data_IF_834919375847
#
_entry.id   IF_834919375847
#
_cell.length_a   1.000
_cell.length_b   1.000
_cell.length_c   1.000
_cell.angle_alpha   90.00
_cell.angle_beta   90.00
_cell.angle_gamma   90.00
#
_symmetry.space_group_name_H-M   'P 1'
#
loop_
_entity.id
_entity.type
_entity.pdbx_description
1 polymer ?
#
# COMPACT_ATOMS: atom_id res chain seq x y z
N UNK A 1 -17.16 9.34 12.37
CA UNK A 1 -17.46 10.50 12.72
C UNK A 1 -15.78 10.41 13.01
N UNK A 2 -15.07 11.56 11.75
CA UNK A 2 -14.06 11.84 12.36
C UNK A 2 -13.27 12.13 13.30
N UNK A 3 -12.14 11.31 13.91
CA UNK A 3 -11.37 11.56 15.12
C UNK A 3 -10.29 12.19 15.09
N UNK A 4 -9.50 11.88 14.16
CA UNK A 4 -8.06 12.14 14.10
C UNK A 4 -8.12 13.15 12.86
N UNK A 5 -7.19 13.88 12.56
CA UNK A 5 -6.69 14.66 11.54
C UNK A 5 -5.78 13.43 10.18
N UNK A 6 -5.57 12.43 10.58
CA UNK A 6 -5.46 11.65 9.46
C UNK A 6 -7.02 10.83 8.77
N UNK A 7 -8.02 11.10 9.66
CA UNK A 7 -8.95 10.40 9.31
C UNK A 7 -9.58 10.93 7.47
N UNK A 8 -9.21 12.93 8.13
CA UNK A 8 -9.88 13.81 7.13
C UNK A 8 -8.66 13.66 5.93
N UNK A 9 -7.65 13.39 6.00
CA UNK A 9 -6.24 12.49 4.79
C UNK A 9 -6.99 11.54 4.31
N UNK A 10 -6.94 10.01 4.95
CA UNK A 10 -7.56 9.56 4.34
C UNK A 10 -9.01 9.29 3.51
N UNK A 11 -10.12 10.28 4.16
CA UNK A 11 -11.30 10.34 3.26
C UNK A 11 -10.68 10.82 1.86
N UNK A 12 -10.17 12.21 1.87
CA UNK A 12 -9.64 12.19 0.30
C UNK A 12 -8.81 11.54 -0.29
N UNK A 13 -7.73 11.01 0.29
CA UNK A 13 -7.24 9.39 -0.17
C UNK A 13 -8.18 8.45 -1.07
N UNK A 14 -8.92 8.46 0.00
CA UNK A 14 -10.17 6.93 -0.73
C UNK A 14 -10.62 7.48 -1.66
N UNK A 15 -11.22 8.98 -1.81
CA UNK A 15 -12.00 9.48 -2.98
C UNK A 15 -11.59 9.71 -3.97
N UNK A 16 -9.81 9.77 -4.09
CA UNK A 16 -9.09 10.02 -5.01
C UNK A 16 -8.73 8.73 -5.04
N UNK A 17 -8.50 7.47 -4.30
CA UNK A 17 -8.26 6.34 -5.02
C UNK A 17 -9.73 6.08 -5.92
N UNK A 18 -10.75 6.02 -5.95
CA UNK A 18 -11.94 5.54 -5.90
C UNK A 18 -12.05 6.31 -7.59
N UNK A 19 -11.64 7.49 -7.44
CA UNK A 19 -11.93 8.35 -8.91
C UNK A 19 -10.58 7.71 -10.06
N UNK A 20 -9.93 7.55 -9.20
CA UNK A 20 -8.63 6.65 -9.66
C UNK A 20 -8.92 5.51 -10.79
N UNK A 21 -9.40 5.14 -9.59
CA UNK A 21 -9.67 3.56 -9.91
C UNK A 21 -10.62 3.52 -11.35
N UNK A 22 -11.64 4.26 -10.87
CA UNK A 22 -12.82 4.44 -12.01
C UNK A 22 -12.33 4.86 -13.42
N UNK A 23 -11.28 5.93 -13.56
CA UNK A 23 -10.87 6.21 -14.85
C UNK A 23 -9.65 5.21 -15.71
N UNK A 24 -9.35 4.32 -14.36
CA UNK A 24 -7.96 3.14 -14.89
C UNK A 24 -9.10 2.12 -15.47
N UNK A 25 -10.46 1.94 -15.21
CA UNK A 25 -10.97 0.84 -15.77
C UNK A 25 -11.59 1.67 -16.52
N UNK A 26 -12.56 2.48 -16.61
CA UNK A 26 -12.70 3.39 -18.35
C UNK A 26 -11.75 3.46 -18.91
N UNK A 27 -10.03 3.56 -19.15
CA UNK A 27 -9.26 3.83 -20.26
C UNK A 27 -8.62 2.14 -20.46
N UNK A 28 -8.59 1.29 -19.19
CA UNK A 28 -8.70 0.14 -19.92
C UNK A 28 -9.12 -0.91 -20.44
N UNK A 29 -10.57 -0.89 -20.48
CA UNK A 29 -11.23 -1.47 -21.11
C UNK A 29 -12.00 -0.17 -22.68
N UNK A 30 -11.46 0.56 -23.25
CA UNK A 30 -12.07 1.71 -24.50
C UNK A 30 -10.27 1.76 -24.73
N UNK A 31 -9.41 1.77 -24.12
CA UNK A 31 -8.27 2.20 -25.28
C UNK A 31 -7.13 1.71 -25.25
N UNK A 32 -7.36 0.65 -24.48
CA UNK A 32 -5.82 -0.26 -23.86
C UNK A 32 -5.66 -1.49 -24.64
N UNK A 33 -4.98 -2.29 -25.63
CA UNK A 33 -4.80 -2.99 -26.24
C UNK A 33 -4.09 -4.50 -24.78
N UNK A 34 -4.60 -4.54 -23.68
CA UNK A 34 -4.17 -5.43 -23.01
C UNK A 34 -4.85 -6.71 -22.78
N UNK A 35 -3.97 -8.07 -22.51
CA UNK A 35 -4.84 -8.87 -21.88
C UNK A 35 -6.01 -8.39 -20.43
N UNK A 36 -7.11 -9.27 -20.77
CA UNK A 36 -8.07 -8.94 -19.70
C UNK A 36 -7.67 -8.83 -17.96
N UNK A 37 -6.77 -9.99 -18.15
CA UNK A 37 -6.35 -10.36 -16.70
C UNK A 37 -5.47 -8.93 -16.04
N UNK A 38 -4.47 -8.56 -17.36
CA UNK A 38 -3.78 -7.53 -16.90
C UNK A 38 -4.62 -6.14 -16.51
N UNK A 39 -5.86 -5.99 -17.04
CA UNK A 39 -6.91 -4.59 -16.74
C UNK A 39 -7.02 -4.93 -15.34
N UNK A 40 -7.48 -5.78 -15.04
CA UNK A 40 -7.90 -6.15 -13.89
C UNK A 40 -7.04 -6.38 -12.60
N UNK A 41 -5.98 -6.67 -12.92
CA UNK A 41 -4.78 -5.98 -12.26
C UNK A 41 -4.15 -5.12 -12.02
N UNK A 42 -3.80 -3.71 -13.13
CA UNK A 42 -4.37 -2.39 -12.91
C UNK A 42 -5.06 -1.79 -12.26
N UNK A 43 -6.95 -2.26 -12.11
CA UNK A 43 -7.86 -1.70 -11.59
C UNK A 43 -7.46 -2.18 -9.94
N UNK A 44 -7.09 -3.14 -9.74
CA UNK A 44 -7.31 -3.87 -8.07
C UNK A 44 -6.10 -3.48 -7.78
N UNK A 45 -4.68 -2.99 -8.14
CA UNK A 45 -3.91 -2.44 -7.72
C UNK A 45 -3.69 -0.78 -7.67
N UNK A 46 -4.39 0.04 -8.34
CA UNK A 46 -5.09 1.36 -8.53
C UNK A 46 -6.20 1.23 -7.34
N UNK A 47 -6.71 0.10 -7.19
CA UNK A 47 -8.03 0.24 -6.23
C UNK A 47 -7.16 0.68 -4.56
N UNK A 48 -5.71 -0.36 -4.08
CA UNK A 48 -5.29 -0.30 -3.47
C UNK A 48 -4.23 0.77 -2.78
N UNK A 49 -3.70 1.04 -4.11
CA UNK A 49 -2.12 2.48 -3.99
C UNK A 49 -2.96 3.77 -4.42
N UNK A 50 -4.34 4.05 -4.42
CA UNK A 50 -5.09 4.87 -4.80
C UNK A 50 -4.04 5.93 -5.89
N UNK A 51 -3.75 7.15 -6.21
CA UNK A 51 -3.71 7.76 -7.03
C UNK A 51 -2.00 7.59 -7.56
N UNK A 52 -1.21 6.87 -6.54
CA UNK A 52 -0.25 5.90 -7.10
C UNK A 52 -0.10 5.45 -8.28
N UNK A 53 -1.05 4.40 -8.13
CA UNK A 53 -1.48 3.05 -9.19
C UNK A 53 -1.70 3.75 -10.33
N UNK A 54 -2.93 5.00 -10.14
CA UNK A 54 -2.61 5.57 -11.16
C UNK A 54 -1.45 6.19 -12.37
N UNK A 55 -0.81 6.53 -11.84
CA UNK A 55 0.25 7.64 -12.09
C UNK A 55 1.40 6.38 -12.60
N UNK A 56 1.36 5.04 -12.07
CA UNK A 56 1.91 3.74 -12.37
C UNK A 56 1.51 3.62 -13.83
N UNK A 57 0.19 3.38 -13.92
CA UNK A 57 -0.58 2.93 -14.65
C UNK A 57 -0.07 4.21 -16.80
N UNK A 58 -0.36 5.21 -15.82
CA UNK A 58 -0.56 6.09 -16.96
C UNK A 58 1.41 6.11 -17.54
N UNK A 59 1.80 5.76 -16.41
CA UNK A 59 3.80 6.15 -17.09
C UNK A 59 4.27 4.68 -17.36
N UNK A 60 3.85 3.66 -17.24
CA UNK A 60 3.98 2.15 -17.78
C UNK A 60 3.49 1.54 -18.66
N UNK A 61 1.99 1.81 -18.26
CA UNK A 61 0.92 0.83 -19.26
C UNK A 61 0.40 2.16 -20.42
N UNK A 62 -0.44 2.61 -20.10
CA UNK A 62 -1.41 3.51 -20.87
C UNK A 62 -0.42 3.64 -22.12
N UNK A 63 -1.56 3.48 -23.23
CA UNK A 63 -1.26 3.06 -24.88
C UNK A 63 -1.31 5.16 -24.85
N UNK A 64 0.11 5.93 -25.42
CA UNK A 64 0.29 6.99 -25.53
C UNK A 64 -0.57 7.58 -26.95
N UNK A 65 -0.70 6.59 -27.86
CA UNK A 65 -0.98 6.98 -29.43
C UNK A 65 -1.48 5.20 -29.69
N UNK A 66 -2.41 5.37 -30.47
CA UNK A 66 -2.85 3.76 -31.22
C UNK A 66 -2.01 3.59 -31.85
N UNK A 67 -1.26 2.42 -31.65
CA UNK A 67 -0.39 1.48 -32.35
C UNK A 67 0.65 1.31 -31.18
N UNK A 68 0.93 2.07 -30.53
CA UNK A 68 2.37 2.89 -29.77
C UNK A 68 2.77 1.80 -28.24
N UNK A 69 1.34 1.17 -28.12
CA UNK A 69 1.37 0.13 -26.98
C UNK A 69 2.97 -0.91 -26.61
N UNK A 70 3.02 -1.55 -27.91
CA UNK A 70 4.20 -2.46 -27.92
C UNK A 70 5.45 -2.00 -27.25
N UNK A 71 5.96 -0.42 -28.07
CA UNK A 71 6.98 0.12 -28.44
C UNK A 71 7.22 1.04 -26.81
N UNK A 72 6.02 1.44 -26.26
CA UNK A 72 5.92 1.97 -25.14
C UNK A 72 6.22 1.07 -23.87
N UNK A 73 5.38 -0.03 -24.09
CA UNK A 73 6.00 -0.99 -22.94
C UNK A 73 7.17 -2.22 -23.02
N UNK A 74 7.98 -1.65 -23.83
CA UNK A 74 9.34 -2.50 -23.91
C UNK A 74 9.92 -2.25 -22.84
N UNK A 75 10.52 -1.11 -22.27
CA UNK A 75 11.73 -0.87 -21.63
C UNK A 75 11.47 -2.01 -20.01
N UNK A 76 12.93 -2.28 -19.86
CA UNK A 76 12.68 -3.64 -19.02
C UNK A 76 11.93 -3.08 -17.29
N UNK A 77 12.18 -1.62 -17.20
CA UNK A 77 11.37 -1.10 -16.01
C UNK A 77 9.90 -1.12 -16.07
N UNK A 78 9.23 -1.15 -16.78
CA UNK A 78 8.09 -1.14 -17.02
C UNK A 78 7.81 -2.22 -17.15
N UNK A 79 8.32 -3.03 -18.17
CA UNK A 79 7.93 -5.11 -18.06
C UNK A 79 7.70 -5.23 -16.19
N UNK A 80 9.22 -4.86 -15.57
CA UNK A 80 8.76 -5.16 -14.29
C UNK A 80 7.66 -4.58 -13.30
N UNK A 81 7.06 -3.59 -13.71
CA UNK A 81 5.84 -2.98 -12.96
C UNK A 81 4.73 -3.83 -13.85
N UNK A 82 4.60 -4.08 -14.54
CA UNK A 82 3.01 -5.38 -15.32
C UNK A 82 3.46 -6.37 -14.69
N UNK A 83 4.91 -7.25 -14.17
CA UNK A 83 5.26 -8.28 -13.50
C UNK A 83 4.79 -7.74 -12.28
N UNK A 84 5.02 -6.82 -11.58
CA UNK A 84 4.53 -6.65 -10.24
C UNK A 84 3.34 -6.62 -9.64
N UNK A 85 3.03 -5.48 -10.79
CA UNK A 85 1.49 -5.36 -11.00
C UNK A 85 0.33 -6.78 -10.99
N UNK A 86 0.62 -7.52 -11.42
CA UNK A 86 0.03 -9.16 -11.63
C UNK A 86 0.41 -9.96 -9.97
N UNK A 87 1.31 -9.75 -9.69
CA UNK A 87 1.54 -10.50 -8.36
C UNK A 87 1.16 -9.65 -7.29
N UNK A 88 1.24 -8.30 -6.88
CA UNK A 88 0.27 -7.41 -6.23
C UNK A 88 -1.23 -7.47 -6.38
N UNK A 89 -1.68 -7.64 -7.28
CA UNK A 89 -2.89 -7.52 -7.69
C UNK A 89 -3.63 -8.60 -6.70
N UNK A 90 -2.87 -9.90 -7.01
CA UNK A 90 -3.67 -11.19 -6.30
C UNK A 90 -3.15 -11.12 -4.61
N UNK A 91 -1.69 -11.71 -4.52
CA UNK A 91 -1.46 -11.67 -3.15
C UNK A 91 -2.24 -10.26 -1.89
N UNK A 92 -1.86 -9.01 -2.56
CA UNK A 92 -2.95 -8.16 -1.63
C UNK A 92 -4.49 -8.31 -1.74
N UNK A 93 -4.89 -8.55 -2.52
CA UNK A 93 -6.62 -9.16 -2.46
C UNK A 93 -6.71 -10.26 -1.13
N UNK A 94 -5.74 -11.33 -1.64
CA UNK A 94 -5.93 -12.62 -0.83
C UNK A 94 -5.60 -11.84 0.99
N UNK A 95 -4.34 -10.81 1.00
CA UNK A 95 -4.17 -10.46 2.31
C UNK A 95 -5.16 -9.55 2.86
N UNK A 96 -5.67 -8.73 2.22
CA UNK A 96 -6.50 -7.85 2.69
C UNK A 96 -7.92 -8.59 3.30
N UNK A 97 -7.85 -9.45 2.30
CA UNK A 97 -9.33 -10.36 2.41
C UNK A 97 -9.46 -11.17 3.96
N UNK A 98 -7.61 -11.67 3.90
CA UNK A 98 -7.85 -12.26 5.51
C UNK A 98 -7.42 -11.43 6.91
N UNK A 99 -7.04 -10.99 6.36
CA UNK A 99 -6.92 -9.65 7.44
C UNK A 99 -8.24 -8.90 8.00
N UNK A 100 -9.64 -8.93 6.56
CA UNK A 100 -10.61 -8.58 7.43
C UNK A 100 -11.21 -9.54 8.14
N UNK A 101 -10.93 -10.72 7.94
CA UNK A 101 -11.65 -11.87 8.48
C UNK A 101 -10.84 -12.02 9.60
N UNK A 102 -9.80 -12.12 10.16
CA UNK A 102 -9.21 -12.66 10.87
C UNK A 102 -9.32 -11.56 11.55
N UNK A 103 -9.23 -10.25 11.97
CA UNK A 103 -9.30 -9.49 12.88
C UNK A 103 -10.98 -9.39 13.20
N UNK A 104 -11.84 -9.54 12.58
CA UNK A 104 -13.38 -9.69 12.52
C UNK A 104 -13.03 -11.35 13.68
N UNK A 105 -12.47 -11.95 13.93
CA UNK A 105 -12.50 -13.39 14.66
C UNK A 105 -11.63 -13.27 16.13
N UNK A 106 -11.16 -12.10 15.92
CA UNK A 106 -10.38 -11.58 17.20
C UNK A 106 -9.06 -12.47 17.45
N UNK A 107 -8.37 -12.94 16.44
CA UNK A 107 -7.22 -13.69 16.33
C UNK A 107 -5.87 -12.63 16.55
N UNK A 108 -4.84 -13.32 17.25
CA UNK A 108 -3.85 -12.73 17.46
C UNK A 108 -3.17 -12.24 16.57
N UNK A 109 -2.50 -11.08 16.24
CA UNK A 109 -1.75 -10.71 15.52
C UNK A 109 -0.61 -11.77 14.83
N UNK A 110 -0.25 -12.48 15.26
CA UNK A 110 1.19 -13.04 15.52
C UNK A 110 0.19 -14.11 13.76
N UNK A 111 -0.77 -14.58 14.31
CA UNK A 111 -1.37 -15.44 13.70
C UNK A 111 -1.89 -15.03 12.85
N UNK A 112 -2.64 -13.65 12.41
CA UNK A 112 -3.13 -12.57 11.38
C UNK A 112 -1.86 -12.73 10.52
N UNK A 113 -0.70 -12.71 10.73
CA UNK A 113 0.21 -12.23 9.51
C UNK A 113 0.53 -13.86 8.94
N UNK A 114 0.42 -14.89 9.58
CA UNK A 114 0.54 -16.16 9.00
C UNK A 114 -0.51 -16.19 8.25
N UNK A 115 -1.55 -16.66 8.73
CA UNK A 115 -2.80 -16.23 7.56
C UNK A 115 -3.12 -15.60 6.36
N UNK A 116 -2.68 -14.05 7.03
CA UNK A 116 -2.62 -13.02 5.55
C UNK A 116 -1.48 -13.74 4.56
N UNK A 117 -0.49 -14.28 4.65
CA UNK A 117 1.03 -14.84 4.12
C UNK A 117 0.57 -16.05 2.85
N UNK A 118 -0.67 -16.84 3.63
CA UNK A 118 -0.95 -18.00 3.24
C UNK A 118 -2.02 -17.72 2.22
N UNK A 119 -3.04 -16.99 3.15
CA UNK A 119 -3.78 -16.70 1.77
C UNK A 119 -3.74 -15.61 0.95
N UNK A 120 -2.76 -14.78 0.78
CA UNK A 120 -1.84 -13.82 -0.39
C UNK A 120 -1.51 -14.94 -1.17
N UNK A 121 -0.65 -15.36 -0.64
CA UNK A 121 0.45 -16.64 -1.68
C UNK A 121 -0.61 -17.51 -2.42
N UNK A 122 -1.57 -18.05 -1.64
CA UNK A 122 -2.45 -18.96 -2.81
C UNK A 122 -3.53 -18.30 -3.39
N UNK A 123 -4.19 -16.99 -3.26
CA UNK A 123 -4.81 -16.27 -4.40
C UNK A 123 -3.69 -15.94 -5.28
N UNK A 124 -2.87 -15.05 -4.99
CA UNK A 124 -1.86 -15.06 -6.09
C UNK A 124 -1.61 -16.14 -7.08
N UNK A 125 -1.19 -17.23 -6.24
CA UNK A 125 -0.93 -18.62 -7.27
C UNK A 125 -1.86 -19.40 -8.13
N UNK A 126 -3.37 -19.46 -6.84
CA UNK A 126 -4.22 -20.45 -7.73
C UNK A 126 -5.46 -19.30 -8.35
N UNK A 127 -5.31 -18.13 -8.69
CA UNK A 127 -6.21 -17.77 -9.10
C UNK A 127 -5.58 -16.38 -10.06
N UNK A 128 -5.14 -15.51 -9.94
CA UNK A 128 -3.95 -14.47 -10.06
C UNK A 128 -2.95 -15.16 -11.56
N UNK A 129 -2.10 -15.90 -11.29
CA UNK A 129 -1.22 -16.16 -11.86
C UNK A 129 -1.37 -17.71 -12.73
N UNK A 130 -2.15 -18.45 -12.31
CA UNK A 130 -2.30 -19.82 -13.04
C UNK A 130 -3.47 -19.26 -13.91
N UNK A 131 -4.68 -18.44 -13.72
CA UNK A 131 -5.69 -17.90 -14.58
C UNK A 131 -5.12 -17.24 -16.15
N UNK A 132 -3.99 -16.56 -15.67
CA UNK A 132 -3.34 -15.50 -16.53
C UNK A 132 -2.76 -16.29 -17.79
N UNK A 133 -1.68 -16.97 -17.10
CA UNK A 133 -0.74 -18.20 -17.61
C UNK A 133 -1.80 -19.02 -18.29
N UNK A 134 -2.85 -19.70 -18.02
CA UNK A 134 -3.80 -20.06 -18.96
C UNK A 134 -4.48 -19.67 -20.20
N UNK A 135 -4.91 -18.32 -19.98
CA UNK A 135 -4.97 -17.28 -21.17
C UNK A 135 -4.22 -17.14 -22.32
N UNK A 136 -3.49 -17.33 -22.03
CA UNK A 136 -2.27 -17.02 -22.62
C UNK A 136 -0.87 -17.84 -23.44
N UNK A 137 -1.03 -18.78 -22.27
CA UNK A 137 0.31 -19.57 -23.15
C UNK A 137 -0.78 -21.37 -23.23
N UNK A 138 -1.60 -21.39 -23.05
CA UNK A 138 -2.33 -22.37 -23.45
C UNK A 138 -1.77 -23.33 -22.05
N UNK A 139 -1.81 -24.79 -22.13
CA UNK A 139 -1.34 -26.07 -21.57
C UNK A 139 -3.04 -26.27 -20.00
N UNK A 140 -2.10 -27.43 -19.22
CA UNK A 140 -3.25 -27.28 -18.48
C UNK A 140 -2.62 -26.27 -17.28
N UNK A 141 -3.93 -26.49 -16.56
CA UNK A 141 -4.12 -25.25 -15.00
C UNK A 141 -2.66 -25.54 -14.25
N UNK A 142 -2.63 -27.32 -13.90
CA UNK A 142 -1.47 -27.61 -13.03
C UNK A 142 -0.08 -27.20 -13.60
N UNK A 143 0.02 -27.63 -15.20
CA UNK A 143 1.38 -27.33 -15.45
C UNK A 143 1.64 -25.52 -14.95
N UNK A 144 0.42 -25.05 -15.34
CA UNK A 144 1.22 -23.11 -14.89
C UNK A 144 1.22 -23.10 -13.90
N UNK A 145 0.57 -23.48 -12.70
CA UNK A 145 0.49 -23.65 -11.20
C UNK A 145 2.24 -23.84 -10.92
N UNK A 146 3.01 -25.44 -11.49
CA UNK A 146 4.15 -25.37 -11.08
C UNK A 146 5.23 -24.70 -11.73
N UNK A 147 4.75 -23.61 -12.87
CA UNK A 147 5.80 -23.18 -13.79
C UNK A 147 5.95 -21.62 -12.71
N UNK A 148 4.50 -20.92 -12.65
CA UNK A 148 4.64 -20.03 -11.64
C UNK A 148 5.00 -19.83 -10.16
N UNK A 149 5.04 -21.04 -9.11
CA UNK A 149 5.13 -21.40 -8.14
C UNK A 149 6.25 -20.48 -7.49
N UNK A 150 7.40 -20.53 -8.06
CA UNK A 150 8.80 -20.36 -7.98
C UNK A 150 8.85 -18.89 -8.27
N UNK A 151 9.07 -18.22 -9.01
CA UNK A 151 8.67 -16.74 -9.67
C UNK A 151 7.56 -15.78 -8.51
N UNK A 152 6.55 -16.49 -7.91
CA UNK A 152 5.85 -16.12 -7.26
C UNK A 152 5.73 -16.47 -5.90
N UNK A 153 6.33 -17.33 -5.33
CA UNK A 153 7.00 -17.35 -3.94
C UNK A 153 8.19 -16.12 -3.88
N UNK A 154 8.95 -16.15 -4.62
CA UNK A 154 9.96 -14.90 -4.18
C UNK A 154 8.96 -13.82 -4.03
N UNK A 155 8.53 -13.54 -4.98
CA UNK A 155 7.62 -12.17 -5.44
C UNK A 155 7.18 -11.95 -4.03
N UNK A 156 6.01 -13.01 -3.30
CA UNK A 156 5.48 -12.68 -2.12
C UNK A 156 6.45 -12.63 -0.81
N UNK A 157 7.24 -12.95 -0.99
CA UNK A 157 8.08 -13.04 0.13
C UNK A 157 8.88 -11.57 0.41
N UNK A 158 8.92 -11.18 -0.88
CA UNK A 158 9.57 -9.42 -0.51
C UNK A 158 8.66 -8.71 -0.47
N UNK A 159 7.60 -8.89 -1.23
CA UNK A 159 5.86 -8.34 -0.97
C UNK A 159 5.67 -8.30 0.80
N UNK A 160 5.79 -9.47 1.33
CA UNK A 160 5.14 -9.22 2.57
C UNK A 160 6.61 -9.27 3.61
N UNK A 161 7.65 -9.04 2.77
CA UNK A 161 8.60 -8.92 3.87
C UNK A 161 9.00 -6.95 4.02
N UNK A 162 8.33 -6.20 3.24
CA UNK A 162 8.13 -5.07 3.04
C UNK A 162 6.83 -4.42 4.01
N UNK A 163 5.23 -5.22 3.57
CA UNK A 163 4.17 -4.71 3.99
C UNK A 163 4.27 -4.90 5.64
N UNK A 164 4.96 -6.46 5.88
CA UNK A 164 4.62 -7.07 7.52
C UNK A 164 4.89 -5.89 8.79
N UNK A 165 6.05 -5.42 8.64
CA UNK A 165 6.33 -4.40 9.67
C UNK A 165 5.64 -3.26 10.00
N UNK A 166 5.42 -3.04 8.42
CA UNK A 166 4.29 -1.15 8.18
C UNK A 166 3.05 -1.90 8.79
N UNK A 167 2.35 -2.90 8.53
CA UNK A 167 1.22 -3.57 9.33
C UNK A 167 1.51 -3.27 10.74
N UNK A 168 2.49 -4.11 11.20
CA UNK A 168 1.97 -4.69 12.72
C UNK A 168 2.88 -2.91 13.23
N UNK A 169 3.67 -1.86 12.86
CA UNK A 169 3.85 -0.98 13.53
C UNK A 169 2.99 -0.23 13.71
N UNK A 170 2.09 0.06 12.76
CA UNK A 170 0.80 1.06 12.50
C UNK A 170 -0.40 0.59 13.18
N UNK A 171 -0.42 -0.73 12.91
CA UNK A 171 -1.70 -1.22 13.47
C UNK A 171 -1.32 -1.43 15.25
N UNK A 172 -0.02 -1.74 15.88
CA UNK A 172 0.45 -1.64 17.41
C UNK A 172 0.58 -0.34 17.31
N UNK A 173 0.49 0.43 17.41
CA UNK A 173 1.17 2.00 17.21
C UNK A 173 0.44 2.69 18.12
N UNK A 174 -0.04 4.20 17.98
CA UNK A 174 -0.35 4.74 19.47
C UNK A 174 -2.13 4.87 18.81
N UNK A 175 -2.72 4.23 17.45
CA UNK A 175 -4.31 3.97 17.23
C UNK A 175 -4.99 2.87 16.98
N UNK A 176 -5.02 1.77 17.93
CA UNK A 176 -5.65 0.35 17.72
C UNK A 176 -6.42 0.74 16.65
N UNK A 177 -7.39 1.84 16.47
CA UNK A 177 -8.35 1.79 15.31
C UNK A 177 -8.08 0.83 14.15
N UNK A 178 -7.06 0.99 13.76
CA UNK A 178 -5.81 0.40 12.83
C UNK A 178 -6.03 -0.61 12.59
N UNK A 179 -6.56 -2.01 13.44
CA UNK A 179 -6.84 -3.31 14.07
C UNK A 179 -8.23 -3.23 13.68
N UNK A 180 -9.41 -2.56 13.26
CA UNK A 180 -10.46 -2.88 13.18
C UNK A 180 -11.22 -2.80 11.54
N UNK A 181 -11.77 -3.61 11.21
CA UNK A 181 -12.10 -3.43 9.78
C UNK A 181 -13.27 -2.28 9.43
N UNK A 182 -13.84 -1.80 10.36
CA UNK A 182 -15.29 -0.63 10.53
C UNK A 182 -14.44 0.51 10.68
N UNK A 183 -13.17 0.54 10.93
CA UNK A 183 -12.54 1.91 10.43
C UNK A 183 -11.76 2.12 9.28
N UNK A 184 -11.82 3.73 9.23
CA UNK A 184 -11.12 3.68 8.53
C UNK A 184 -9.96 4.02 8.40
N UNK A 185 -9.07 3.79 9.17
CA UNK A 185 -7.65 3.73 9.73
C UNK A 185 -7.16 2.35 9.10
N UNK A 186 -7.60 1.25 9.50
CA UNK A 186 -7.65 -0.02 8.79
C UNK A 186 -7.28 -0.08 7.49
N UNK A 187 -7.76 0.29 6.65
CA UNK A 187 -8.07 0.26 5.35
C UNK A 187 -6.80 1.49 4.88
N UNK A 188 -6.55 2.70 5.40
CA UNK A 188 -5.66 3.43 5.15
C UNK A 188 -4.36 2.73 5.17
N UNK A 189 -4.28 1.99 6.79
CA UNK A 189 -2.81 1.34 6.96
C UNK A 189 -2.74 -0.56 6.12
N UNK A 190 -3.52 -1.18 5.19
CA UNK A 190 -3.47 -1.71 4.50
C UNK A 190 -2.79 -1.26 3.01
N UNK A 191 -3.57 -0.26 2.55
CA UNK A 191 -3.47 0.91 1.32
C UNK A 191 -2.33 1.22 1.73
N UNK A 192 -1.29 1.48 2.51
CA UNK A 192 0.06 1.91 3.03
C UNK A 192 1.41 0.33 2.69
N UNK A 193 0.56 -0.58 3.87
CA UNK A 193 1.35 -1.48 3.48
C UNK A 193 1.66 -2.30 2.30
N UNK A 194 0.70 -2.06 1.30
CA UNK A 194 0.65 -2.84 -0.32
C UNK A 194 1.12 -1.80 -1.08
N UNK A 195 1.69 -0.81 -0.44
CA UNK A 195 2.60 0.20 -1.37
C UNK A 195 3.83 0.24 -0.81
N UNK A 196 4.54 0.07 0.22
CA UNK A 196 5.55 -0.59 0.49
C UNK A 196 5.67 -2.15 0.23
N UNK A 197 4.96 -3.15 0.23
CA UNK A 197 5.31 -3.83 -0.43
C UNK A 197 5.59 -4.11 -1.64
N UNK A 198 4.18 -3.65 -2.67
CA UNK A 198 5.57 -3.15 -3.84
C UNK A 198 6.54 -2.70 -3.67
N UNK A 199 6.88 -1.54 -3.60
CA UNK A 199 8.41 -0.60 -3.59
C UNK A 199 9.42 -2.31 -2.86
N UNK A 200 8.94 -3.26 -2.35
CA UNK A 200 10.07 -4.01 -1.64
C UNK A 200 10.22 -4.97 -3.03
N UNK A 201 8.91 -5.40 -3.26
CA UNK A 201 9.07 -6.34 -4.10
C UNK A 201 9.32 -6.26 -5.66
N UNK A 202 9.95 -4.79 -5.97
CA UNK A 202 9.68 -4.34 -7.90
C UNK A 202 10.70 -4.69 -7.83
N UNK A 203 12.04 -4.86 -7.52
CA UNK A 203 13.54 -4.80 -7.55
C UNK A 203 13.36 -6.53 -8.44
N UNK A 204 12.60 -7.34 -7.39
CA UNK A 204 12.98 -8.29 -7.68
C UNK A 204 12.19 -8.93 -8.82
N UNK A 205 11.21 -8.59 -8.77
CA UNK A 205 10.33 -8.42 -10.30
C UNK A 205 11.11 -8.26 -11.44
N UNK A 206 11.24 -7.45 -11.26
CA UNK A 206 12.25 -6.72 -12.64
C UNK A 206 13.50 -7.34 -12.97
N UNK A 207 14.24 -7.81 -11.89
CA UNK A 207 14.81 -9.30 -12.07
C UNK A 207 14.91 -10.49 -12.66
N UNK A 208 13.55 -10.59 -12.19
CA UNK A 208 12.98 -11.97 -12.52
C UNK A 208 12.63 -11.78 -13.98
N UNK A 209 11.76 -10.76 -13.94
CA UNK A 209 11.64 -10.50 -15.82
C UNK A 209 12.52 -10.30 -16.37
N UNK A 210 14.25 -10.07 -16.16
CA UNK A 210 15.84 -9.79 -16.92
C UNK A 210 16.22 -11.15 -17.16
N UNK A 211 15.30 -12.26 -16.54
CA UNK A 211 15.91 -13.90 -16.38
C UNK A 211 14.65 -14.06 -17.32
N UNK A 212 13.70 -13.81 -17.66
CA UNK A 212 12.84 -14.66 -18.26
C UNK A 212 11.99 -15.82 -17.57
N UNK A 213 12.06 -15.60 -16.53
CA UNK A 213 11.17 -15.91 -14.78
C UNK A 213 9.62 -15.91 -14.71
N UNK A 214 9.60 -14.21 -15.50
CA UNK A 214 8.17 -13.99 -15.11
C UNK A 214 8.06 -12.93 -16.68
N UNK A 215 6.78 -12.69 -17.14
CA UNK A 215 6.63 -12.19 -17.89
C UNK A 215 5.94 -10.22 -17.36
N UNK A 216 6.22 -9.36 -18.36
CA UNK A 216 5.51 -7.91 -17.73
C UNK A 216 5.04 -8.21 -18.54
N UNK A 217 4.32 -5.96 -19.74
CA UNK A 217 3.79 -6.01 -19.82
C UNK A 217 3.30 -6.43 -21.28
N UNK A 218 2.07 -6.95 -21.79
CA UNK A 218 2.00 -7.72 -23.04
C UNK A 218 0.71 -6.50 -24.04
N UNK A 219 0.75 -6.96 -25.17
CA UNK A 219 -0.25 -6.25 -26.39
C UNK A 219 -1.09 -7.59 -26.30
N UNK A 220 -2.19 -7.34 -26.58
CA UNK A 220 -3.05 -8.44 -27.50
C UNK A 220 -4.12 -7.27 -28.47
N UNK A 221 -3.60 -7.55 -29.56
CA UNK A 221 -4.60 -7.08 -30.94
C UNK A 221 -5.56 -8.05 -31.46
N UNK A 222 -6.83 -7.32 -31.34
CA UNK A 222 -7.84 -8.17 -31.95
C UNK A 222 -7.20 -8.12 -33.75
N UNK A 223 -7.10 -8.99 -34.67
CA UNK A 223 -6.67 -9.13 -35.87
C UNK A 223 -7.67 -7.93 -37.04
N UNK A 224 -8.35 -7.46 -36.82
CA UNK A 224 -9.04 -6.46 -37.63
C UNK A 224 -7.70 -5.20 -37.78
N UNK A 225 -6.93 -4.76 -36.95
CA UNK A 225 -5.94 -3.70 -37.21
C UNK A 225 -4.96 -4.06 -38.03
N UNK A 226 -4.63 -5.26 -38.27
CA UNK A 226 -3.47 -5.67 -39.09
C UNK A 226 -4.12 -5.94 -40.41
N UNK A 227 -5.47 -5.62 -40.81
CA UNK A 227 -5.72 -5.57 -42.16
C UNK A 227 -5.92 -4.11 -42.97
N UNK A 228 -5.99 -3.17 -41.90
CA UNK A 228 -5.95 -1.66 -41.96
C UNK A 228 -4.58 -1.42 -42.01
N UNK A 229 -3.83 -1.98 -42.37
CA UNK A 229 -2.13 -2.25 -42.27
C UNK A 229 -1.24 -2.23 -43.24
N UNK A 230 -2.06 -3.73 -43.97
CA UNK A 230 -1.95 -4.49 -44.81
C UNK A 230 -2.52 -3.81 -45.90
N UNK A 231 -3.29 -3.36 -45.88
CA UNK A 231 -4.08 -2.58 -46.89
C UNK A 231 -3.57 -1.30 -47.03
N UNK A 232 -3.26 -0.33 -46.32
CA UNK A 232 -2.17 0.80 -45.89
C UNK A 232 -0.91 0.53 -46.72
N UNK A 233 -0.43 -0.57 -46.80
CA UNK A 233 1.09 -1.21 -47.23
C UNK A 233 0.52 -1.06 -48.90
N UNK A 234 -0.41 -2.21 -49.07
CA UNK A 234 -0.40 -1.78 -50.73
C UNK A 234 -1.18 -0.58 -51.54
N UNK A 235 -1.91 0.11 -50.81
CA UNK A 235 -2.21 1.54 -51.61
C UNK A 235 -0.20 2.59 -51.70
N UNK A 236 0.16 2.35 -50.57
CA UNK A 236 1.76 3.24 -50.47
C UNK A 236 2.03 2.39 -51.72
N UNK A 237 2.44 1.18 -51.80
CA UNK A 237 3.39 1.10 -52.81
C UNK A 237 3.04 0.89 -54.39
N UNK A 238 1.68 0.99 -54.62
CA UNK A 238 0.79 1.74 -55.93
C UNK A 238 0.89 2.81 -55.96
N UNK A 239 1.37 4.18 -55.31
CA UNK A 239 1.58 5.54 -55.52
C UNK A 239 2.70 5.35 -56.02
N UNK A 240 3.79 4.63 -55.60
CA UNK A 240 5.33 5.31 -55.76
C UNK A 240 5.98 5.03 -57.44
N UNK A 241 5.02 4.38 -58.06
CA UNK A 241 5.35 4.45 -59.53
C UNK A 241 5.02 5.36 -60.58
N UNK A 242 3.92 6.38 -60.00
CA UNK A 242 4.19 7.75 -60.89
C UNK A 242 4.44 8.68 -60.80
N UNK A 243 5.90 9.17 -60.61
CA UNK A 243 5.63 10.73 -60.49
C UNK A 243 7.32 10.61 -60.36
N UNK A 244 8.17 10.75 -61.42
CA UNK A 244 9.00 11.19 -61.48
C UNK A 244 9.71 11.66 -62.91
N UNK A 245 9.41 12.68 -63.43
CA UNK A 245 9.92 13.74 -64.25
C UNK A 245 10.16 15.09 -64.29
N UNK A 246 11.11 15.33 -64.27
CA UNK A 246 11.91 16.84 -64.27
C UNK A 246 11.78 17.91 -63.22
N UNK A 247 13.62 18.15 -63.09
CA UNK A 247 13.71 19.70 -63.37
C UNK A 247 14.86 19.87 -62.79
N UNK A 248 16.24 20.30 -63.29
CA UNK A 248 17.26 21.00 -62.89
C UNK A 248 17.76 22.24 -62.12
N UNK A 249 18.54 22.38 -61.41
CA UNK A 249 20.16 23.82 -61.48
C UNK A 249 19.50 24.79 -60.11
N UNK A 250 20.50 25.20 -59.57
CA UNK A 250 21.45 26.36 -59.03
C UNK A 250 22.14 26.12 -58.37
N UNK A 251 24.16 25.93 -59.09
CA UNK A 251 25.21 27.13 -58.89
C UNK A 251 25.73 27.46 -58.15
N UNK A 252 26.99 27.95 -57.66
CA UNK A 252 27.87 27.71 -56.80
C UNK A 252 28.30 29.16 -56.64
N UNK A 253 29.35 29.55 -55.62
CA UNK A 253 30.45 30.68 -55.46
C UNK A 253 31.10 30.74 -54.18
N UNK A 254 32.01 29.85 -53.76
CA UNK A 254 33.49 30.39 -53.58
C UNK A 254 33.39 31.12 -51.55
N UNK A 255 34.56 31.22 -51.06
CA UNK A 255 36.01 30.95 -51.30
C UNK A 255 36.65 31.00 -50.17
N UNK A 256 38.45 31.13 -50.05
CA UNK A 256 39.12 30.94 -49.01
C UNK A 256 39.13 29.85 -48.22
N UNK A 257 40.75 29.60 -47.98
CA UNK A 257 41.87 29.90 -48.59
C UNK A 257 43.27 29.01 -47.80
N UNK A 258 44.34 28.73 -48.70
CA UNK A 258 45.34 27.81 -48.52
C UNK A 258 47.07 28.81 -48.30
N UNK A 259 48.23 28.52 -47.93
CA UNK A 259 48.72 27.25 -48.26
C UNK A 259 49.93 26.33 -47.28
N UNK A 260 50.09 25.38 -47.78
CA UNK A 260 51.24 24.03 -47.73
C UNK A 260 52.64 24.63 -47.03
N UNK A 261 53.21 23.21 -46.86
CA UNK A 261 54.51 23.31 -46.98
C UNK A 261 54.69 21.58 -47.46
N UNK A 262 55.72 21.55 -47.74
CA UNK A 262 55.93 19.73 -48.70
C UNK A 262 57.17 19.29 -48.56
N UNK A 263 57.08 17.90 -47.68
CA UNK A 263 57.52 16.82 -48.29
C UNK A 263 59.62 16.77 -47.57
N UNK A 264 60.21 15.55 -48.20
CA UNK A 264 60.23 13.53 -48.31
C UNK A 264 61.17 12.86 -47.42
N UNK A 265 60.60 11.79 -47.36
CA UNK A 265 61.28 10.75 -47.53
C UNK A 265 61.79 9.95 -46.35
N UNK A 266 62.02 8.74 -46.20
CA UNK A 266 62.23 7.24 -47.13
C UNK A 266 62.20 5.78 -46.72
N UNK A 267 61.59 5.14 -46.28
CA UNK A 267 62.47 3.59 -46.38
C UNK A 267 63.15 2.88 -45.53
N UNK A 268 63.62 1.37 -45.17
CA UNK A 268 63.03 0.75 -45.45
C UNK A 268 62.43 -0.44 -44.04
N UNK A 269 62.45 -1.32 -44.13
CA UNK A 269 62.07 -2.68 -42.77
C UNK A 269 63.34 -3.43 -42.85
N UNK A 270 63.38 -4.23 -42.08
CA UNK A 270 62.31 -5.79 -42.27
C UNK A 270 62.66 -5.95 -40.98
N UNK A 271 61.43 -6.99 -40.74
CA UNK A 271 60.40 -8.32 -41.43
C UNK A 271 60.37 -9.51 -40.52
N UNK A 272 59.63 -10.11 -40.40
CA UNK A 272 59.25 -11.74 -39.68
C UNK A 272 58.03 -12.05 -40.85
N UNK A 273 59.23 -12.92 -41.46
CA UNK A 273 58.05 -14.20 -42.35
C UNK A 273 57.17 -15.36 -40.33
N UNK A 274 56.29 -15.64 -41.25
CA UNK A 274 55.36 -16.50 -42.01
C UNK A 274 54.61 -18.07 -41.89
N UNK A 275 54.33 -18.65 -42.79
CA UNK A 275 53.33 -19.74 -42.24
C UNK A 275 52.23 -20.24 -41.33
N UNK A 276 51.22 -20.62 -42.15
CA UNK A 276 50.70 -20.91 -43.32
C UNK A 276 49.43 -21.80 -43.39
N UNK A 277 48.71 -22.24 -44.10
CA UNK A 277 47.67 -22.96 -44.88
C UNK A 277 46.45 -22.72 -43.95
N UNK A 278 45.09 -22.84 -44.59
CA UNK A 278 44.89 -23.08 -46.15
C UNK A 278 43.38 -22.46 -46.09
N UNK A 279 43.29 -22.59 -47.91
CA UNK A 279 41.81 -22.19 -48.49
C UNK A 279 41.22 -23.04 -48.64
N UNK A 280 40.19 -23.11 -48.86
CA UNK A 280 39.00 -23.34 -50.05
C UNK A 280 37.74 -23.04 -50.15
N UNK A 281 37.17 -22.37 -51.12
CA UNK A 281 36.14 -22.01 -51.65
C UNK A 281 34.99 -23.13 -51.62
N UNK A 282 33.40 -22.79 -51.76
CA UNK A 282 32.87 -21.50 -52.34
C UNK A 282 31.08 -21.41 -51.98
N UNK A 283 30.88 -20.41 -52.81
CA UNK A 283 29.45 -20.25 -53.39
C UNK A 283 28.13 -20.44 -52.55
N UNK A 284 27.72 -19.51 -52.15
CA UNK A 284 26.17 -18.87 -53.16
C UNK A 284 24.85 -19.65 -52.95
N UNK A 285 24.23 -18.75 -52.20
CA UNK A 285 22.67 -19.23 -52.19
C UNK A 285 22.09 -18.23 -50.88
N UNK A 286 21.80 -16.96 -51.28
CA UNK A 286 20.74 -15.81 -51.12
C UNK A 286 19.40 -16.53 -50.96
N UNK A 287 18.55 -16.41 -50.02
CA UNK A 287 17.49 -17.11 -49.73
C UNK A 287 16.63 -16.65 -48.05
N UNK A 288 15.84 -15.49 -48.94
CA UNK A 288 15.15 -14.49 -47.69
C UNK A 288 13.96 -15.67 -47.59
N UNK A 289 14.46 -16.13 -46.41
CA UNK A 289 12.78 -16.73 -45.60
C UNK A 289 12.13 -15.68 -44.85
N UNK A 290 11.21 -15.88 -45.16
CA UNK A 290 10.47 -15.00 -43.91
C UNK A 290 10.18 -15.44 -43.05
N UNK A 291 10.28 -14.43 -42.02
CA UNK A 291 10.34 -13.91 -40.50
C UNK A 291 8.80 -14.55 -39.77
N UNK A 292 8.52 -15.93 -39.81
CA UNK A 292 7.64 -16.45 -39.30
C UNK A 292 7.75 -16.38 -37.78
N UNK A 293 6.69 -15.55 -37.56
CA UNK A 293 6.72 -15.21 -35.55
C UNK A 293 5.93 -16.21 -34.92
N UNK A 294 7.27 -16.89 -34.47
CA UNK A 294 6.70 -18.51 -33.61
C UNK A 294 6.50 -17.99 -32.30
N UNK A 295 5.71 -18.39 -31.69
CA UNK A 295 5.70 -17.98 -30.04
C UNK A 295 6.80 -18.84 -29.48
N UNK A 296 7.87 -18.03 -29.45
CA UNK A 296 8.86 -18.99 -28.54
C UNK A 296 8.68 -18.81 -27.01
N UNK A 297 8.17 -19.64 -26.30
CA UNK A 297 8.36 -20.32 -25.46
C UNK A 297 9.79 -19.64 -24.19
N UNK A 298 9.27 -18.75 -23.35
CA UNK A 298 10.82 -17.98 -22.66
C UNK A 298 11.12 -19.29 -21.69
N UNK A 299 12.22 -19.44 -22.48
CA UNK A 299 12.89 -20.80 -21.37
C UNK A 299 13.47 -19.60 -20.68
N UNK A 300 13.73 -20.31 -19.27
CA UNK A 300 14.49 -19.33 -18.18
C UNK A 300 16.01 -19.40 -18.41
N UNK A 301 16.55 -18.09 -18.30
CA UNK A 301 18.07 -17.66 -18.11
C UNK A 301 18.52 -18.03 -17.24
N UNK A 302 18.02 -18.20 -15.85
CA UNK A 302 18.66 -17.89 -14.69
C UNK A 302 19.19 -19.38 -14.42
N UNK A 303 20.58 -19.98 -13.82
CA UNK A 303 21.02 -20.87 -13.46
C UNK A 303 20.25 -21.30 -12.17
N UNK A 304 20.50 -22.90 -12.17
CA UNK A 304 19.75 -23.18 -10.91
C UNK A 304 20.40 -22.59 -9.16
N UNK A 305 22.24 -22.20 -9.36
CA UNK A 305 22.40 -21.34 -8.32
C UNK A 305 21.80 -20.17 -7.98
N UNK A 306 21.80 -19.37 -9.24
CA UNK A 306 21.03 -17.78 -8.83
C UNK A 306 19.44 -18.05 -8.23
N UNK A 307 19.16 -18.74 -8.90
CA UNK A 307 17.32 -19.42 -8.49
C UNK A 307 17.86 -19.55 -6.63
N UNK A 308 18.03 -20.34 -6.49
CA UNK A 308 18.35 -20.65 -4.80
C UNK A 308 18.93 -19.51 -4.08
N UNK A 309 20.03 -18.97 -4.75
CA UNK A 309 20.26 -17.91 -3.92
C UNK A 309 19.80 -16.70 -3.73
N UNK A 310 19.05 -16.06 -4.92
CA UNK A 310 17.77 -15.10 -4.71
C UNK A 310 16.56 -16.01 -3.66
N UNK A 311 16.21 -17.16 -4.25
CA UNK A 311 15.13 -17.58 -3.13
C UNK A 311 15.72 -17.39 -2.00
N UNK A 312 16.90 -17.97 -1.46
CA UNK A 312 17.33 -17.93 -0.26
C UNK A 312 17.40 -16.43 0.96
N UNK A 313 17.81 -15.27 -0.12
CA UNK A 313 17.28 -13.67 -0.14
C UNK A 313 16.37 -13.70 0.23
N UNK A 314 15.04 -14.17 -0.38
CA UNK A 314 13.81 -13.98 -0.74
C UNK A 314 13.21 -14.43 0.73
N UNK A 315 14.02 -15.65 1.58
CA UNK A 315 13.23 -16.32 2.66
C UNK A 315 13.58 -15.58 3.97
N UNK A 316 14.99 -15.52 3.57
CA UNK A 316 15.53 -13.98 4.86
C UNK A 316 15.13 -13.13 5.26
N UNK A 317 14.74 -12.27 3.71
CA UNK A 317 13.55 -11.11 4.05
C UNK A 317 12.32 -11.38 4.51
N UNK A 318 11.68 -12.28 4.27
CA UNK A 318 10.33 -12.40 4.81
C UNK A 318 10.80 -12.71 6.62
N UNK A 319 11.31 -13.71 6.46
CA UNK A 319 11.63 -13.94 8.22
C UNK A 319 12.36 -12.83 8.70
N UNK A 320 12.86 -11.89 8.61
CA UNK A 320 13.32 -10.65 9.03
C UNK A 320 12.04 -9.57 9.24
N UNK A 321 11.31 -9.14 7.90
CA UNK A 321 10.43 -8.78 8.09
C UNK A 321 9.07 -8.94 9.00
N UNK A 322 8.79 -10.20 9.19
CA UNK A 322 7.85 -11.33 10.04
C UNK A 322 8.13 -11.12 11.49
N UNK A 323 9.44 -11.16 11.74
CA UNK A 323 10.24 -11.41 13.19
C UNK A 323 10.42 -10.39 14.00
N UNK A 324 11.03 -9.06 13.20
CA UNK A 324 11.95 -8.15 13.17
C UNK A 324 10.83 -7.08 14.50
N UNK A 325 10.02 -7.01 13.45
CA UNK A 325 8.46 -6.26 14.36
C UNK A 325 8.14 -6.76 16.18
N UNK A 326 8.33 -7.88 16.00
CA UNK A 326 8.12 -9.01 17.46
C UNK A 326 9.00 -8.19 18.85
N UNK A 327 9.48 -7.66 18.31
CA UNK A 327 11.12 -7.01 18.80
C UNK A 327 10.52 -6.02 19.59
N UNK A 328 9.53 -5.18 19.11
CA UNK A 328 8.85 -3.92 19.50
C UNK A 328 7.90 -3.56 19.70
N UNK A 329 6.74 -4.28 18.94
CA UNK A 329 5.43 -4.96 19.30
C UNK A 329 4.76 -6.01 19.76
N UNK A 330 3.74 -5.58 20.47
CA UNK A 330 3.34 -7.09 21.24
C UNK A 330 2.21 -7.71 20.45
N UNK A 331 2.57 -8.82 19.48
CA UNK A 331 2.09 -9.52 18.11
C UNK A 331 1.10 -10.94 19.14
N UNK A 332 1.29 -11.24 20.27
CA UNK A 332 0.25 -11.43 21.23
C UNK A 332 -1.22 -11.32 21.01
N UNK A 333 -1.12 -9.73 20.93
CA UNK A 333 -2.41 -9.10 21.26
C UNK A 333 -3.64 -9.23 19.82
N UNK A 334 -4.82 -9.18 20.17
CA UNK A 334 -5.87 -8.95 18.86
C UNK A 334 -6.55 -7.78 18.93
N UNK A 335 -7.36 -7.77 18.12
CA UNK A 335 -8.16 -6.25 17.40
C UNK A 335 -9.44 -5.99 18.73
N UNK A 336 -9.96 -7.34 19.87
CA UNK A 336 -10.51 -7.76 20.78
C UNK A 336 -9.97 -6.96 21.77
N UNK A 337 -8.38 -7.19 22.54
CA UNK A 337 -8.29 -6.94 23.65
C UNK A 337 -7.55 -5.27 23.78
N UNK A 338 -7.45 -4.57 22.10
CA UNK A 338 -7.00 -3.02 22.00
C UNK A 338 -8.24 -2.47 21.67
N UNK A 339 -8.76 -3.29 20.49
CA UNK A 339 -9.46 -2.12 19.62
C UNK A 339 -9.88 -0.87 20.13
N UNK A 340 -10.12 -0.24 18.81
CA UNK A 340 -10.63 1.08 19.09
C UNK A 340 -9.69 2.18 20.05
N UNK A 341 -8.95 1.35 20.90
CA UNK A 341 -7.93 2.01 22.13
C UNK A 341 -7.43 3.62 20.84
N UNK A 342 -6.76 4.23 21.68
CA UNK A 342 -6.37 5.41 20.85
C UNK A 342 -5.89 6.31 22.49
N UNK A 343 -4.04 5.91 21.97
CA UNK A 343 -2.90 5.86 23.22
C UNK A 343 -2.47 8.00 23.53
N UNK A 344 -2.17 8.73 24.35
CA UNK A 344 -2.05 9.99 24.33
C UNK A 344 -0.77 10.32 23.72
N UNK A 345 -0.74 11.44 22.51
CA UNK A 345 0.41 11.60 22.40
C UNK A 345 1.71 11.20 23.71
N UNK A 346 3.26 10.72 22.73
CA UNK A 346 4.58 10.34 23.54
C UNK A 346 4.39 9.10 24.32
N UNK A 347 2.99 8.69 24.27
CA UNK A 347 3.04 6.88 24.70
C UNK A 347 3.44 5.80 23.70
N UNK A 348 4.36 4.97 23.95
CA UNK A 348 5.04 4.13 22.97
C UNK A 348 4.68 2.70 23.51
N UNK A 349 3.94 1.55 22.79
CA UNK A 349 3.80 0.29 23.18
C UNK A 349 4.93 -0.36 22.70
N UNK A 350 5.39 -0.92 23.92
CA UNK A 350 6.50 -2.35 23.90
C UNK A 350 6.07 -3.55 23.89
N UNK A 351 6.68 -4.39 23.41
CA UNK A 351 6.16 -5.50 23.52
C UNK A 351 6.07 -6.53 24.78
N UNK A 352 6.27 -5.95 25.77
CA UNK A 352 5.65 -6.21 27.21
C UNK A 352 4.46 -5.91 27.61
N UNK A 353 3.92 -4.29 26.84
CA UNK A 353 2.81 -3.85 27.08
C UNK A 353 1.57 -4.59 27.19
N UNK A 354 0.91 -5.06 28.15
CA UNK A 354 -0.15 -5.48 28.56
C UNK A 354 -1.28 -4.99 27.75
N UNK A 355 -2.33 -5.27 27.30
CA UNK A 355 -3.84 -4.85 26.55
C UNK A 355 -4.49 -3.59 27.91
N UNK A 356 -5.03 -4.40 28.77
CA UNK A 356 -5.34 -4.20 30.32
C UNK A 356 -4.49 -2.31 30.36
N UNK A 357 -3.33 -2.78 30.45
CA UNK A 357 -2.54 -1.34 30.66
C UNK A 357 -2.67 -0.40 29.46
N UNK A 358 -2.52 -0.87 28.10
CA UNK A 358 -2.88 0.07 27.27
C UNK A 358 -4.73 0.49 27.30
N UNK A 359 -5.53 -0.22 27.91
CA UNK A 359 -6.64 0.37 28.01
C UNK A 359 -6.94 1.35 29.32
N UNK A 360 -6.46 1.22 30.23
CA UNK A 360 -6.11 2.09 31.17
C UNK A 360 -5.38 3.75 31.00
N UNK A 361 -4.51 3.49 30.09
CA UNK A 361 -3.75 4.87 29.62
C UNK A 361 -4.65 5.28 28.22
N UNK A 362 -5.37 4.58 27.60
CA UNK A 362 -5.79 5.19 26.48
C UNK A 362 -7.26 5.72 27.24
N UNK A 363 -7.95 5.67 28.53
CA UNK A 363 -8.80 6.24 29.53
C UNK A 363 -10.03 6.86 29.57
N UNK A 364 -9.95 7.45 27.82
CA UNK A 364 -11.04 8.27 27.20
C UNK A 364 -10.98 8.38 26.10
N UNK A 365 -12.23 7.71 25.30
CA UNK A 365 -12.40 7.54 23.94
C UNK A 365 -12.85 9.01 23.06
N UNK A 366 -11.98 9.36 22.38
CA UNK A 366 -12.46 10.76 22.14
C UNK A 366 -13.50 10.93 20.48
N UNK A 367 -14.36 10.13 20.94
CA UNK A 367 -15.77 9.93 20.33
C UNK A 367 -16.74 10.65 21.49
N UNK A 368 -16.95 10.31 22.57
CA UNK A 368 -17.47 10.34 23.93
C UNK A 368 -17.45 11.94 24.01
N UNK A 369 -16.48 12.88 23.55
CA UNK A 369 -16.04 14.57 23.91
C UNK A 369 -17.69 14.99 23.31
N UNK A 370 -17.74 15.84 24.68
CA UNK A 370 -19.72 16.40 24.89
C UNK A 370 -19.46 17.78 24.68
N UNK A 371 -18.27 18.58 25.33
CA UNK A 371 -17.61 19.73 25.12
C UNK A 371 -16.03 19.63 24.96
N UNK A 372 -15.79 21.00 24.26
CA UNK A 372 -14.24 21.66 24.44
C UNK A 372 -13.72 23.10 24.87
N UNK A 373 -13.07 23.41 25.60
CA UNK A 373 -12.79 24.36 26.32
C UNK A 373 -11.12 24.37 26.12
N UNK A 374 -10.89 25.93 26.21
CA UNK A 374 -9.97 26.88 26.00
C UNK A 374 -9.22 26.97 27.17
N UNK A 375 -8.05 27.80 26.63
CA UNK A 375 -7.33 28.15 28.20
C UNK A 375 -7.56 29.26 29.23
N UNK A 376 -9.08 29.88 28.34
CA UNK A 376 -10.13 30.54 29.47
C UNK A 376 -10.60 29.98 30.35
N UNK A 377 -11.05 29.00 29.91
CA UNK A 377 -12.56 27.97 30.89
C UNK A 377 -11.51 27.60 32.35
N UNK A 378 -11.89 28.03 33.80
CA UNK A 378 -11.03 27.49 34.58
C UNK A 378 -12.03 26.17 35.53
N UNK A 379 -11.70 25.13 35.70
CA UNK A 379 -12.61 24.50 36.68
C UNK A 379 -12.20 25.08 38.26
N UNK A 380 -13.17 24.03 39.03
CA UNK A 380 -12.86 24.77 40.82
C UNK A 380 -13.67 25.62 40.90
N UNK A 381 -15.07 25.75 39.35
CA UNK A 381 -16.13 26.98 39.92
C UNK A 381 -16.85 26.49 41.14
N UNK A 382 -17.64 27.51 41.95
CA UNK A 382 -18.64 27.01 42.90
C UNK A 382 -19.83 26.80 42.33
N UNK A 383 -20.42 25.69 42.72
CA UNK A 383 -21.78 25.13 42.51
C UNK A 383 -22.94 25.70 43.36
N UNK A 384 -23.93 26.80 42.98
CA UNK A 384 -24.98 26.98 43.20
C UNK A 384 -26.14 25.99 43.48
N UNK A 385 -26.38 25.95 44.73
CA UNK A 385 -26.98 24.59 45.77
C UNK A 385 -28.56 25.24 45.31
N UNK A 386 -29.57 24.40 44.68
CA UNK A 386 -30.77 24.27 44.55
C UNK A 386 -31.52 24.67 46.03
N UNK A 387 -32.21 25.21 46.49
CA UNK A 387 -32.94 24.94 47.88
C UNK A 387 -34.52 24.49 47.37
N UNK A 388 -34.76 23.01 48.57
CA UNK A 388 -35.91 22.53 48.28
C UNK A 388 -36.46 22.23 49.77
N UNK A 389 -37.93 22.88 50.41
CA UNK A 389 -37.62 22.65 51.79
C UNK A 389 -36.91 22.87 52.74
N UNK A 390 -35.80 23.48 52.69
CA UNK A 390 -34.63 23.57 53.76
C UNK A 390 -33.42 22.33 53.17
N UNK A 391 -33.55 22.08 52.13
CA UNK A 391 -32.12 20.97 51.66
C UNK A 391 -31.63 21.78 50.68
N UNK A 392 -30.48 21.74 51.00
CA UNK A 392 -29.09 22.23 49.82
C UNK A 392 -29.13 20.98 48.97
N UNK A 393 -29.38 20.62 47.54
CA UNK A 393 -29.48 20.07 46.33
C UNK A 393 -28.50 20.48 45.36
N UNK A 394 -27.26 19.66 45.32
CA UNK A 394 -26.44 20.19 44.15
C UNK A 394 -26.44 18.87 43.02
N UNK A 395 -26.73 19.13 41.70
CA UNK A 395 -26.69 18.25 40.77
C UNK A 395 -25.52 17.87 40.22
N UNK A 396 -24.94 16.59 40.30
CA UNK A 396 -23.70 16.37 39.56
C UNK A 396 -23.87 16.04 38.21
N UNK A 397 -23.03 15.78 37.25
CA UNK A 397 -23.31 15.20 36.09
C UNK A 397 -21.70 15.36 35.43
N UNK A 398 -21.13 13.39 35.61
CA UNK A 398 -19.80 13.52 35.13
C UNK A 398 -20.26 12.84 33.29
N UNK A 399 -19.28 13.39 32.78
CA UNK A 399 -18.84 13.57 31.03
C UNK A 399 -17.63 13.05 30.97
N UNK A 400 -17.19 13.11 29.51
CA UNK A 400 -15.95 13.22 28.85
C UNK A 400 -16.06 14.78 28.18
N UNK A 401 -14.61 15.39 28.14
CA UNK A 401 -14.81 16.95 27.63
C UNK A 401 -13.40 16.69 27.15
N UNK A 402 -12.74 17.67 26.54
CA UNK A 402 -11.55 18.24 25.57
C UNK A 402 -11.26 19.53 26.11
N UNK A 403 -9.99 19.66 27.04
CA UNK A 403 -9.77 20.32 27.98
C UNK A 403 -8.46 20.92 27.46
N UNK A 404 -7.93 21.79 26.82
CA UNK A 404 -6.55 23.22 27.17
C UNK A 404 -6.31 23.31 27.56
N UNK A 405 -4.94 22.58 28.46
CA UNK A 405 -4.05 22.57 29.48
C UNK A 405 -2.73 23.77 29.09
N UNK A 406 -2.24 23.78 28.28
CA UNK A 406 -1.59 24.67 27.37
C UNK A 406 -1.77 24.94 26.06
N UNK A 407 -1.35 25.95 25.64
CA UNK A 407 -1.98 26.81 24.11
C UNK A 407 -1.72 25.60 22.85
N UNK A 408 -1.04 24.72 22.71
CA UNK A 408 -0.54 23.19 22.03
C UNK A 408 -1.51 21.95 22.74
N UNK A 409 -1.27 22.02 24.05
CA UNK A 409 -1.64 20.99 24.74
C UNK A 409 -3.21 20.42 24.98
N UNK A 410 -3.82 19.99 24.38
CA UNK A 410 -5.23 19.55 24.93
C UNK A 410 -5.10 18.09 24.87
N UNK A 411 -5.84 18.08 26.36
CA UNK A 411 -6.23 16.84 27.35
C UNK A 411 -7.41 15.73 27.06
N UNK A 412 -7.92 14.87 26.72
CA UNK A 412 -9.45 14.45 26.72
C UNK A 412 -9.45 14.03 28.59
N UNK A 413 -10.51 14.27 29.04
CA UNK A 413 -10.51 14.57 30.29
C UNK A 413 -12.30 13.92 30.90
N UNK A 414 -12.55 13.25 31.93
CA UNK A 414 -13.95 12.78 32.48
C UNK A 414 -13.56 14.16 33.84
N UNK A 415 -15.27 14.84 33.50
CA UNK A 415 -15.26 15.59 34.24
C UNK A 415 -16.46 16.13 34.58
N UNK A 416 -16.48 16.53 36.10
CA UNK A 416 -18.15 16.72 36.44
C UNK A 416 -18.52 18.13 36.14
N UNK A 417 -19.85 18.82 35.93
CA UNK A 417 -19.87 19.37 35.26
C UNK A 417 -19.61 19.74 34.43
N UNK A 418 -19.09 19.79 33.19
CA UNK A 418 -17.95 19.70 32.27
C UNK A 418 -16.59 20.61 32.53
N UNK A 419 -16.21 20.36 33.84
CA UNK A 419 -15.21 20.95 34.70
C UNK A 419 -14.07 20.07 35.44
N UNK A 420 -12.85 20.29 34.72
CA UNK A 420 -11.43 19.92 35.82
C UNK A 420 -10.41 21.14 36.19
N UNK A 421 -10.69 20.93 37.40
CA UNK A 421 -11.07 19.97 38.78
C UNK A 421 -12.54 20.57 38.39
N UNK A 422 -13.26 19.29 38.54
CA UNK A 422 -14.78 19.20 39.32
C UNK A 422 -15.28 20.36 39.97
N UNK A 423 -16.93 21.52 40.12
CA UNK A 423 -17.31 22.07 40.81
C UNK A 423 -16.85 21.84 42.42
N UNK A 424 -16.55 23.26 42.70
CA UNK A 424 -16.87 23.48 44.25
C UNK A 424 -18.13 23.60 44.77
N UNK A 425 -18.31 22.01 45.61
CA UNK A 425 -20.17 22.57 46.65
C UNK A 425 -19.44 23.20 47.90
N UNK A 426 -20.27 24.18 48.31
CA UNK A 426 -19.81 25.32 49.72
C UNK A 426 -21.05 24.62 50.39
N UNK A 427 -20.66 23.78 51.71
CA UNK A 427 -21.50 23.73 52.88
C UNK A 427 -21.13 23.89 54.03
N UNK A 428 -21.78 24.25 55.05
CA UNK A 428 -21.99 24.87 56.34
C UNK A 428 -22.48 23.61 57.36
N UNK A 429 -21.36 23.48 58.34
CA UNK A 429 -22.30 22.56 59.88
C UNK A 429 -23.63 23.09 59.82
N UNK A 430 -24.26 22.07 60.02
CA UNK A 430 -26.00 21.64 59.99
C UNK A 430 -26.81 21.78 58.88
N UNK A 431 -26.07 22.08 57.77
CA UNK A 431 -27.16 22.00 56.94
C UNK A 431 -27.42 20.57 56.28
N UNK A 432 -28.68 20.59 55.95
CA UNK A 432 -29.26 19.26 55.30
C UNK A 432 -28.97 19.25 53.59
N UNK A 433 -27.71 18.48 53.28
CA UNK A 433 -27.45 18.42 51.71
C UNK A 433 -28.11 17.10 51.01
N UNK A 434 -28.32 17.29 49.62
CA UNK A 434 -28.93 16.36 48.86
C UNK A 434 -27.78 16.46 47.43
N UNK A 435 -26.97 15.27 47.02
CA UNK A 435 -26.32 15.27 45.71
C UNK A 435 -26.82 14.51 44.69
N UNK A 436 -27.18 14.80 44.04
CA UNK A 436 -28.07 14.04 42.63
C UNK A 436 -26.46 13.67 41.72
N UNK A 437 -26.02 12.11 41.40
CA UNK A 437 -25.45 12.19 40.66
C UNK A 437 -25.49 11.56 39.28
N UNK A 438 -25.53 11.94 38.16
CA UNK A 438 -25.56 11.72 36.58
C UNK A 438 -24.31 11.18 36.05
N UNK A 439 -24.58 9.70 35.97
CA UNK A 439 -23.20 9.18 35.17
C UNK A 439 -23.51 9.22 33.55
N UNK A 440 -22.84 10.06 32.78
CA UNK A 440 -22.58 9.84 31.19
C UNK A 440 -21.01 9.27 31.06
N UNK A 441 -20.49 8.89 31.69
CA UNK A 441 -19.02 8.26 31.19
C UNK A 441 -19.52 6.62 30.56
N UNK A 442 -18.69 6.32 29.51
CA UNK A 442 -19.20 4.60 29.03
C UNK A 442 -19.11 3.75 30.15
N UNK A 443 -18.48 3.85 31.17
CA UNK A 443 -18.04 3.13 32.44
C UNK A 443 -18.86 3.40 33.83
N UNK A 444 -19.13 2.61 34.50
CA UNK A 444 -19.75 2.54 35.41
C UNK A 444 -19.27 3.41 36.79
N UNK A 445 -19.42 4.29 37.85
CA UNK A 445 -18.50 5.15 38.31
C UNK A 445 -19.32 5.58 39.34
N UNK A 446 -18.76 5.53 40.45
CA UNK A 446 -18.91 6.36 41.86
C UNK A 446 -18.46 7.28 42.44
N UNK A 447 -18.99 8.45 43.43
CA UNK A 447 -17.86 9.19 43.93
C UNK A 447 -18.25 8.96 45.50
N UNK A 448 -17.21 8.85 46.01
CA UNK A 448 -16.54 9.00 47.37
C UNK A 448 -16.60 10.46 47.73
N UNK A 449 -16.84 10.56 48.73
CA UNK A 449 -16.88 11.90 49.83
C UNK A 449 -15.68 11.90 50.41
N UNK A 450 -14.46 12.07 50.45
CA UNK A 450 -12.91 12.11 51.28
C UNK A 450 -13.85 13.27 52.72
N UNK A 451 -13.35 12.49 53.49
CA UNK A 451 -13.17 13.37 54.74
C UNK A 451 -14.64 14.20 55.16
N UNK A 452 -15.65 13.35 55.25
CA UNK A 452 -16.57 13.91 55.64
C UNK A 452 -17.40 12.70 56.28
N UNK A 453 -18.11 13.02 57.57
CA UNK A 453 -18.76 11.98 57.56
C UNK A 453 -20.33 11.84 57.92
N UNK A 454 -20.55 10.64 57.48
CA UNK A 454 -21.80 10.29 56.70
C UNK A 454 -22.36 8.75 56.83
N UNK A 455 -23.68 8.68 57.03
CA UNK A 455 -24.53 6.85 56.83
C UNK A 455 -23.65 6.44 55.50
N UNK A 456 -22.78 5.25 55.96
CA UNK A 456 -22.00 4.01 55.04
C UNK A 456 -22.79 3.73 53.73
N UNK A 457 -24.03 3.91 53.85
CA UNK A 457 -24.84 3.13 52.38
C UNK A 457 -24.74 5.07 51.58
N UNK A 458 -23.82 5.81 51.70
CA UNK A 458 -23.78 7.63 51.18
C UNK A 458 -22.48 7.49 50.23
N UNK A 459 -21.07 6.68 51.40
CA UNK A 459 -19.83 7.01 51.23
C UNK A 459 -19.09 7.05 50.03
N UNK A 460 -19.95 6.23 49.27
CA UNK A 460 -19.06 6.11 47.90
C UNK A 460 -18.57 5.10 47.18
N UNK A 461 -17.61 4.12 48.30
CA UNK A 461 -16.39 3.19 48.02
C UNK A 461 -17.58 1.92 46.67
N UNK A 462 -16.94 1.36 45.96
CA UNK A 462 -17.46 0.41 44.92
C UNK A 462 -17.61 -0.70 45.57
N UNK A 463 -18.83 -1.56 45.32
CA UNK A 463 -18.71 -2.67 46.09
C UNK A 463 -18.54 -2.98 47.59
N UNK A 464 -18.54 -2.19 48.09
CA UNK A 464 -18.36 -1.92 49.73
C UNK A 464 -19.58 -1.12 50.18
N UNK A 465 -19.93 0.20 49.65
CA UNK A 465 -20.67 0.37 50.10
C UNK A 465 -22.30 0.77 49.16
N UNK A 466 -22.09 0.47 47.86
CA UNK A 466 -22.88 0.43 47.14
C UNK A 466 -22.03 -0.03 46.00
N UNK A 467 -23.09 -0.77 44.97
CA UNK A 467 -23.39 -1.44 43.57
C UNK A 467 -22.78 -0.16 42.52
#
# INVERSE_FOLDING_TARGET
MFVQPVDYFLAVWFVLAGLSTAYVAWDQFRNNPEPVVMKWGFILVTLYMGPLGLLIYVLADKEPRPGEHEAFTKPLWKQGVGSTIHCVAGDATGIILAAAITAALGLPMWIDLVVEYVAGFAFGLFIFQSLFMKSMMGGTYWDNVRKSFMPEFISMNFMMAGMAPIMSFLMMGSDMRAMEPTELLFWGVMSFGVIVGFVTAYPANVWMVARGLKHGLMTEREPEFDKAREGRREHAHSGAKAGMVGHHAYARLDEHAKPRHANPGGNPGPGHHGSGHGSSHGDGGGGSRGSHGGHDGMEPDATVPQLAAFGGVSVLALALGMIAPANWVNLALSARDVGGAIMPPGMIMDRDTPAAAMLDMAAVHPRLITASHGLEVRGDRELEARMENGVKVFDLETSVIRWAILADVKVDAYAINGQVPGPRLHIRQGDRVRINVTNRLPESTTIHWHGLILPNEMDGPTEITQE
#
